data_IF_287013978494
#
_entry.id   IF_287013978494
#
_cell.length_a   1.000
_cell.length_b   1.000
_cell.length_c   1.000
_cell.angle_alpha   90.00
_cell.angle_beta   90.00
_cell.angle_gamma   90.00
#
_symmetry.space_group_name_H-M   'P 1'
#
loop_
_entity.id
_entity.type
_entity.pdbx_description
1 polymer ?
#
# COMPACT_ATOMS: atom_id res chain seq x y z
N UNK A 1 5.34 19.62 5.53
CA UNK A 1 5.30 18.17 5.63
C UNK A 1 6.31 17.25 4.41
N UNK A 2 6.81 16.29 4.55
CA UNK A 2 7.64 15.86 3.54
C UNK A 2 7.34 14.00 3.65
N UNK A 3 6.74 13.86 2.79
CA UNK A 3 6.76 12.23 2.19
C UNK A 3 7.54 11.32 1.83
N UNK A 4 7.82 10.18 2.32
CA UNK A 4 8.93 9.57 2.07
C UNK A 4 8.23 8.48 1.24
N UNK A 5 8.85 7.70 0.60
CA UNK A 5 8.52 6.41 -0.64
C UNK A 5 8.66 4.92 0.62
N UNK A 6 7.57 4.78 1.10
CA UNK A 6 8.26 3.42 2.22
C UNK A 6 8.22 1.76 1.53
N UNK A 7 7.65 2.09 0.43
CA UNK A 7 6.88 0.76 -0.92
C UNK A 7 6.66 0.93 -1.70
N UNK A 8 7.54 0.35 -2.45
CA UNK A 8 7.13 0.49 -4.20
C UNK A 8 7.17 -1.21 -4.63
N UNK A 9 6.29 -1.15 -5.62
CA UNK A 9 5.95 -2.70 -6.13
C UNK A 9 6.95 -3.00 -7.02
N UNK A 10 7.44 -1.99 -8.03
CA UNK A 10 8.32 -2.02 -9.00
C UNK A 10 9.57 -2.81 -8.37
N UNK A 11 9.98 -2.17 -7.40
CA UNK A 11 10.67 -2.48 -6.80
C UNK A 11 11.14 -4.24 -5.86
N UNK A 12 9.88 -4.68 -5.83
CA UNK A 12 9.44 -5.84 -5.11
C UNK A 12 9.12 -7.09 -6.22
N UNK A 13 10.56 -7.82 -6.50
CA UNK A 13 10.13 -8.26 -7.64
C UNK A 13 9.90 -9.67 -7.15
N UNK A 14 10.33 -9.85 -6.06
CA UNK A 14 9.95 -11.24 -5.71
C UNK A 14 8.09 -11.39 -5.34
N UNK A 15 7.57 -10.47 -5.50
CA UNK A 15 6.34 -10.63 -5.13
C UNK A 15 5.46 -10.84 -6.46
N UNK A 16 6.28 -9.88 -7.70
CA UNK A 16 5.71 -9.38 -8.73
C UNK A 16 6.22 -11.39 -9.32
N UNK A 17 7.52 -11.87 -9.24
CA UNK A 17 7.00 -13.14 -9.35
C UNK A 17 6.15 -13.85 -9.03
N UNK A 18 5.76 -13.73 -7.73
CA UNK A 18 5.02 -15.07 -7.12
C UNK A 18 3.23 -14.59 -7.60
N UNK A 19 3.10 -13.28 -7.97
CA UNK A 19 1.59 -13.49 -8.52
C UNK A 19 2.02 -13.62 -10.05
N UNK A 20 2.82 -13.57 -10.69
CA UNK A 20 3.29 -14.21 -12.55
C UNK A 20 3.12 -15.44 -12.41
N UNK A 21 3.60 -16.18 -11.11
CA UNK A 21 3.86 -17.59 -11.58
C UNK A 21 2.03 -18.34 -11.26
N UNK A 22 1.79 -17.38 -9.90
CA UNK A 22 0.06 -17.43 -10.11
C UNK A 22 -0.87 -17.58 -10.89
N UNK A 23 -0.54 -16.55 -11.69
CA UNK A 23 -1.03 -16.25 -13.07
C UNK A 23 -1.12 -16.79 -14.07
N UNK A 24 -0.29 -17.50 -14.56
CA UNK A 24 0.52 -18.18 -15.72
C UNK A 24 0.59 -20.13 -15.31
N UNK A 25 1.03 -20.27 -13.89
CA UNK A 25 0.52 -21.89 -13.91
C UNK A 25 -0.43 -22.62 -13.18
N UNK A 26 -1.36 -21.66 -12.28
CA UNK A 26 -2.56 -22.11 -11.68
C UNK A 26 -3.37 -21.92 -12.74
N UNK A 27 -4.11 -22.90 -13.12
CA UNK A 27 -5.37 -22.56 -13.59
C UNK A 27 -6.64 -22.17 -13.27
N UNK A 28 -7.39 -21.42 -13.64
CA UNK A 28 -8.77 -21.21 -12.54
C UNK A 28 -8.50 -20.25 -11.43
N UNK A 29 -6.93 -19.77 -11.00
CA UNK A 29 -6.66 -19.41 -9.96
C UNK A 29 -5.61 -18.00 -9.64
N UNK A 30 -6.03 -17.24 -9.10
CA UNK A 30 -4.95 -15.76 -9.57
C UNK A 30 -5.62 -14.96 -9.99
N UNK A 31 -4.57 -14.00 -10.45
CA UNK A 31 -4.71 -12.54 -11.26
C UNK A 31 -5.41 -12.99 -12.87
N UNK A 32 -6.13 -12.72 -13.53
CA UNK A 32 -6.43 -12.96 -14.74
C UNK A 32 -5.36 -11.86 -15.62
N UNK A 33 -4.64 -12.82 -16.90
CA UNK A 33 -3.80 -12.34 -17.84
C UNK A 33 -4.21 -10.77 -18.72
N UNK A 34 -5.43 -10.90 -18.49
CA UNK A 34 -6.20 -9.41 -19.12
C UNK A 34 -6.11 -8.45 -18.23
N UNK A 35 -6.09 -6.80 -18.23
CA UNK A 35 -5.61 -6.48 -19.53
C UNK A 35 -3.90 -7.03 -19.70
N UNK A 36 -3.39 -7.63 -19.11
CA UNK A 36 -1.96 -8.18 -19.10
C UNK A 36 -1.24 -8.52 -17.71
N UNK A 37 -0.80 -9.40 -17.68
CA UNK A 37 -0.01 -9.67 -17.01
C UNK A 37 0.80 -8.96 -16.15
N UNK A 38 0.34 -8.89 -14.50
CA UNK A 38 1.21 -8.31 -13.52
C UNK A 38 2.63 -8.20 -13.92
N UNK A 39 3.20 -6.89 -13.81
CA UNK A 39 4.46 -6.08 -13.91
C UNK A 39 5.25 -6.56 -14.91
N UNK A 40 4.53 -6.66 -16.53
CA UNK A 40 5.47 -6.55 -17.89
C UNK A 40 5.12 -4.86 -18.07
N UNK A 41 5.94 -4.63 -19.14
CA UNK A 41 5.88 -3.40 -19.30
C UNK A 41 4.57 -2.39 -20.22
N UNK A 42 3.31 -3.79 -20.61
CA UNK A 42 1.79 -2.88 -20.89
C UNK A 42 0.91 -3.11 -19.77
N UNK A 43 1.46 -4.09 -18.44
CA UNK A 43 1.00 -3.48 -17.49
C UNK A 43 0.89 -2.20 -16.65
N UNK A 44 2.49 -2.33 -16.76
CA UNK A 44 2.72 -0.84 -15.87
C UNK A 44 2.24 0.29 -17.24
N UNK A 45 2.66 0.43 -18.09
CA UNK A 45 1.42 1.64 -19.05
C UNK A 45 0.09 1.29 -18.22
N UNK A 46 -0.91 -0.56 -18.39
CA UNK A 46 -2.21 0.03 -18.01
C UNK A 46 -2.50 0.92 -16.44
N UNK A 47 -1.50 0.60 -15.52
CA UNK A 47 -1.44 1.11 -14.17
C UNK A 47 -1.49 2.57 -14.22
N UNK A 48 -0.48 3.41 -15.48
CA UNK A 48 -1.21 4.85 -15.36
C UNK A 48 -2.05 5.49 -16.20
N UNK A 49 -3.11 4.50 -16.70
CA UNK A 49 -4.33 5.01 -17.27
C UNK A 49 -5.71 4.86 -16.19
N UNK A 50 -6.54 4.42 -16.81
CA UNK A 50 -7.72 4.74 -15.87
C UNK A 50 -8.62 2.45 -16.03
N UNK A 51 -7.55 1.74 -16.99
CA UNK A 51 -8.31 0.65 -17.07
C UNK A 51 -8.16 0.25 -15.98
N UNK A 52 -6.94 -0.12 -15.15
CA UNK A 52 -7.25 -0.79 -13.32
C UNK A 52 -7.84 -0.23 -12.41
N UNK A 53 -8.55 1.01 -12.67
CA UNK A 53 -9.27 1.76 -11.23
C UNK A 53 -8.29 2.38 -10.66
N UNK A 54 -7.64 3.06 -11.38
CA UNK A 54 -6.04 3.77 -9.92
C UNK A 54 -6.71 4.64 -9.26
N UNK A 55 -6.63 4.18 -8.27
CA UNK A 55 -6.90 5.23 -6.89
C UNK A 55 -5.55 5.50 -6.18
N UNK A 56 -5.88 6.93 -5.95
CA UNK A 56 -4.66 7.60 -4.80
C UNK A 56 -5.33 7.79 -3.48
N UNK A 57 -5.25 7.75 -2.59
CA UNK A 57 -6.11 7.95 -1.52
C UNK A 57 -4.80 8.77 0.25
N UNK A 58 -5.51 10.05 0.12
CA UNK A 58 -4.27 10.56 1.11
C UNK A 58 -4.95 10.47 2.21
N UNK A 59 -4.31 10.56 3.33
CA UNK A 59 -5.40 10.84 4.67
C UNK A 59 -3.94 10.74 6.06
N UNK A 60 -4.44 10.15 6.91
CA UNK A 60 -4.16 9.89 7.76
C UNK A 60 -4.04 8.19 8.42
N UNK A 61 -3.11 8.04 8.83
CA UNK A 61 -3.27 6.55 9.38
C UNK A 61 -3.90 6.61 11.14
N UNK A 62 -4.91 6.01 11.24
CA UNK A 62 -5.82 5.75 11.92
C UNK A 62 -5.92 4.91 13.24
N UNK A 63 -5.41 4.03 12.69
CA UNK A 63 -4.93 2.42 13.68
C UNK A 63 -3.91 1.49 12.82
N UNK A 64 -3.56 0.99 13.38
CA UNK A 64 -2.70 0.18 13.31
C UNK A 64 -3.26 -1.19 13.26
N UNK A 65 -3.04 -2.56 13.18
CA UNK A 65 -3.46 -3.40 14.22
C UNK A 65 -3.02 -4.84 13.32
N UNK A 66 -3.43 -5.93 13.20
CA UNK A 66 -3.30 -7.01 13.09
C UNK A 66 -4.28 -8.17 12.38
N UNK A 67 -4.39 -8.07 11.06
CA UNK A 67 -5.77 -8.93 10.37
C UNK A 67 -6.07 -10.34 10.98
N UNK A 68 -6.56 -10.90 9.36
CA UNK A 68 -6.84 -12.26 9.86
C UNK A 68 -5.53 -12.96 10.84
N UNK A 69 -6.41 -13.91 11.71
CA UNK A 69 -5.82 -14.82 12.63
C UNK A 69 -4.09 -14.13 13.43
N UNK A 70 -4.53 -12.57 13.08
CA UNK A 70 -3.34 -11.87 13.99
C UNK A 70 -1.84 -12.08 12.99
N UNK A 71 -1.98 -12.38 11.76
CA UNK A 71 -0.41 -12.14 11.30
C UNK A 71 -0.38 -11.82 10.13
N UNK A 72 -1.75 -10.69 10.04
CA UNK A 72 -1.49 -10.22 8.33
C UNK A 72 -1.34 -8.45 9.32
N UNK A 73 -0.21 -7.71 8.89
CA UNK A 73 0.27 -6.48 8.94
C UNK A 73 -1.19 -5.66 8.52
N UNK A 74 -1.57 -4.95 9.25
CA UNK A 74 -2.43 -4.16 8.30
C UNK A 74 -2.88 -3.00 9.18
N UNK A 75 -3.16 -1.72 8.37
CA UNK A 75 -3.79 -0.18 8.82
C UNK A 75 -5.06 0.38 8.62
N UNK A 76 -5.66 1.23 9.51
CA UNK A 76 -6.70 2.25 8.66
C UNK A 76 -6.39 3.53 8.50
N UNK A 77 -6.67 4.14 7.47
CA UNK A 77 -6.45 5.27 6.70
C UNK A 77 -7.93 6.57 7.35
N UNK A 78 -7.78 7.11 7.92
CA UNK A 78 -8.67 8.01 7.34
C UNK A 78 -8.38 8.85 6.22
N UNK A 79 -9.37 8.86 5.17
CA UNK A 79 -8.91 10.00 4.03
C UNK A 79 -9.51 11.34 4.49
N UNK A 80 -9.33 12.24 3.87
CA UNK A 80 -8.95 13.86 4.08
C UNK A 80 -10.81 14.15 3.99
N UNK A 81 -11.48 13.20 3.47
CA UNK A 81 -12.83 13.19 3.20
C UNK A 81 -13.72 13.08 4.21
N UNK A 82 -13.04 12.25 5.71
CA UNK A 82 -13.71 11.53 6.52
C UNK A 82 -13.81 9.94 6.00
N UNK A 83 -13.79 9.66 4.82
CA UNK A 83 -13.97 8.23 4.67
C UNK A 83 -12.89 6.99 5.25
N UNK A 84 -12.89 5.69 5.68
CA UNK A 84 -12.07 4.94 6.17
C UNK A 84 -12.10 3.77 5.24
N UNK A 85 -10.52 3.55 5.16
CA UNK A 85 -10.36 2.48 4.32
C UNK A 85 -9.12 1.53 5.27
N UNK A 86 -9.27 0.07 4.70
CA UNK A 86 -8.22 -0.86 5.34
C UNK A 86 -6.93 -1.09 3.96
N UNK A 87 -5.64 -1.17 4.88
CA UNK A 87 -4.90 -1.43 3.92
C UNK A 87 -3.53 -2.46 4.48
N UNK A 88 -2.96 -3.14 3.52
CA UNK A 88 -1.78 -4.20 4.23
C UNK A 88 -0.63 -3.41 4.37
N UNK A 89 0.27 -2.97 5.71
CA UNK A 89 1.33 -2.21 6.11
C UNK A 89 2.26 -2.78 5.13
N UNK A 90 2.42 -2.27 4.02
CA UNK A 90 3.67 -3.17 2.74
C UNK A 90 5.40 -2.46 3.19
N UNK A 91 5.75 -3.47 2.92
CA UNK A 91 7.67 -2.72 3.27
C UNK A 91 7.57 -3.10 5.29
N UNK A 92 8.35 -2.08 5.43
CA UNK A 92 8.94 -1.77 6.63
C UNK A 92 7.49 -1.35 7.31
N UNK A 93 7.31 -2.26 8.08
CA UNK A 93 6.05 -2.03 9.01
C UNK A 93 6.21 -0.66 10.33
N UNK A 94 7.50 -0.46 10.50
CA UNK A 94 7.59 -0.24 11.35
C UNK A 94 7.38 1.69 11.07
N UNK A 95 7.17 1.66 9.92
CA UNK A 95 6.77 3.14 9.49
C UNK A 95 5.64 3.61 9.80
N UNK A 96 4.76 2.85 9.92
CA UNK A 96 3.26 2.50 9.89
C UNK A 96 3.01 3.40 11.38
N UNK A 97 3.06 4.26 11.81
CA UNK A 97 2.71 4.93 12.97
C UNK A 97 1.11 6.27 13.06
N UNK A 98 0.38 5.44 13.75
CA UNK A 98 -0.74 6.29 13.69
C UNK A 98 -0.45 7.82 14.30
N UNK A 99 -1.40 8.71 13.42
CA UNK A 99 -1.43 9.87 13.46
C UNK A 99 -0.33 10.22 12.49
N UNK A 100 0.51 9.71 11.59
CA UNK A 100 1.12 10.30 10.45
C UNK A 100 0.63 10.51 9.02
N UNK A 101 0.60 11.20 8.13
CA UNK A 101 0.36 10.89 6.70
C UNK A 101 0.65 10.25 6.08
N UNK A 102 -0.49 9.55 5.43
CA UNK A 102 -0.13 8.81 4.37
C UNK A 102 -0.77 8.81 3.32
N UNK A 103 -0.05 8.64 1.84
CA UNK A 103 -0.84 8.32 0.93
C UNK A 103 -0.49 6.84 0.01
N UNK A 104 -1.58 6.12 -0.09
CA UNK A 104 -1.46 4.95 -1.08
C UNK A 104 -2.13 5.22 -2.32
N UNK A 105 -1.06 4.48 -3.39
CA UNK A 105 -1.66 4.25 -4.92
C UNK A 105 -1.71 2.65 -4.63
N UNK A 106 -3.26 2.63 -5.79
CA UNK A 106 -3.42 1.46 -5.63
C UNK A 106 -4.27 1.06 -7.07
N UNK A 107 -3.87 -0.04 -8.08
CA UNK A 107 -4.89 -0.66 -9.06
C UNK A 107 -5.70 -2.07 -8.23
N UNK A 108 -6.98 -2.38 -9.28
CA UNK A 108 -7.65 -2.96 -8.89
C UNK A 108 -7.51 -4.15 -10.42
N UNK A 109 -7.07 -4.83 -10.01
CA UNK A 109 -6.82 -5.89 -10.58
C UNK A 109 -7.71 -7.09 -11.29
N UNK A 110 -8.03 -8.11 -12.23
CA UNK A 110 -9.18 -9.08 -12.22
C UNK A 110 -8.59 -10.43 -11.60
N UNK A 111 -9.72 -10.79 -10.70
CA UNK A 111 -9.48 -12.05 -11.33
C UNK A 111 -9.98 -12.98 -12.28
N UNK A 112 -9.12 -14.40 -12.08
CA UNK A 112 -9.69 -14.94 -13.14
C UNK A 112 -10.98 -15.55 -13.83
N UNK A 113 -11.42 -15.63 -12.17
CA UNK A 113 -12.57 -16.09 -11.61
C UNK A 113 -13.43 -15.06 -10.73
N UNK A 114 -14.22 -13.97 -11.12
CA UNK A 114 -14.66 -12.65 -10.32
C UNK A 114 -15.36 -13.79 -9.52
N UNK A 115 -15.57 -13.19 -8.41
CA UNK A 115 -16.20 -13.48 -6.70
C UNK A 115 -16.20 -15.53 -6.69
N UNK A 116 -15.15 -15.20 -6.87
CA UNK A 116 -13.95 -16.86 -6.32
C UNK A 116 -14.04 -16.45 -5.00
N UNK A 117 -14.63 -17.69 -4.22
CA UNK A 117 -14.07 -17.35 -2.26
C UNK A 117 -14.38 -16.04 -2.00
N UNK A 118 -15.62 -14.88 -2.36
CA UNK A 118 -16.26 -14.18 -2.03
C UNK A 118 -14.83 -12.93 -1.71
N UNK A 119 -14.47 -12.83 -2.87
CA UNK A 119 -13.42 -12.25 -2.88
C UNK A 119 -13.34 -10.80 -3.32
N UNK A 120 -14.55 -10.75 -4.68
CA UNK A 120 -15.47 -9.60 -5.55
C UNK A 120 -14.42 -10.00 -7.16
N UNK A 121 -14.50 -8.63 -7.75
CA UNK A 121 -14.36 -8.98 -9.00
C UNK A 121 -13.04 -9.03 -9.30
N UNK A 122 -12.21 -8.22 -8.25
CA UNK A 122 -10.63 -7.48 -8.64
C UNK A 122 -9.94 -7.48 -7.18
N UNK A 123 -8.56 -7.51 -7.59
CA UNK A 123 -8.04 -7.63 -6.04
C UNK A 123 -7.12 -6.17 -6.22
N UNK A 124 -7.01 -5.68 -5.13
CA UNK A 124 -6.68 -4.50 -4.37
C UNK A 124 -5.15 -5.11 -4.66
N UNK A 125 -4.14 -3.83 -5.85
CA UNK A 125 -2.68 -3.93 -5.53
C UNK A 125 -2.36 -2.85 -5.48
N UNK A 126 -1.43 -2.55 -4.61
CA UNK A 126 -1.01 -1.12 -4.04
C UNK A 126 0.67 -1.51 -4.44
N UNK A 127 0.78 -0.05 -5.66
CA UNK A 127 1.89 0.04 -6.14
C UNK A 127 2.83 1.27 -5.13
N UNK A 128 2.52 1.70 -4.44
CA UNK A 128 3.21 2.57 -3.75
C UNK A 128 2.84 3.44 -2.38
N UNK A 129 3.16 3.31 -1.40
CA UNK A 129 3.19 3.90 -0.23
C UNK A 129 3.97 4.84 0.17
N UNK A 130 3.35 6.11 0.36
CA UNK A 130 4.13 7.18 0.94
C UNK A 130 3.88 7.81 2.50
N UNK A 131 4.69 7.90 3.38
CA UNK A 131 4.45 8.16 4.76
C UNK A 131 5.15 9.29 5.16
N UNK A 132 4.49 9.96 5.39
CA UNK A 132 5.07 11.14 6.50
C UNK A 132 6.40 10.67 7.20
N UNK A 133 7.68 11.24 7.06
CA UNK A 133 8.82 10.85 7.61
C UNK A 133 8.82 11.26 8.99
N UNK A 134 8.76 10.34 9.78
CA UNK A 134 9.16 10.53 11.14
C UNK A 134 9.99 10.60 12.05
N UNK A 135 11.22 10.11 11.18
CA UNK A 135 12.34 10.78 11.80
C UNK A 135 12.87 12.40 11.75
N UNK A 136 12.00 12.83 11.12
CA UNK A 136 12.14 14.53 10.57
C UNK A 136 11.08 15.13 11.76
N UNK A 137 10.18 14.30 12.11
CA UNK A 137 9.33 14.93 13.49
C UNK A 137 9.88 14.76 14.25
N UNK A 138 10.70 13.78 14.73
CA UNK A 138 11.16 13.99 15.81
C UNK A 138 13.23 14.51 15.80
N UNK A 139 13.15 15.59 14.81
CA UNK A 139 14.29 15.75 15.08
C UNK A 139 14.37 17.49 16.09
N UNK A 140 15.37 17.30 16.91
CA UNK A 140 15.20 17.95 17.86
C UNK A 140 15.95 19.11 17.43
N UNK A 141 16.06 19.49 16.14
CA UNK A 141 16.64 21.05 15.80
C UNK A 141 15.54 21.50 14.63
N UNK A 142 14.11 20.98 15.12
CA UNK A 142 13.18 21.21 14.64
C UNK A 142 12.32 22.02 15.60
N UNK A 143 11.51 23.50 15.25
CA UNK A 143 11.17 24.58 16.07
C UNK A 143 10.11 24.13 16.45
N UNK A 144 10.36 23.60 17.50
CA UNK A 144 9.66 22.74 18.56
C UNK A 144 9.78 22.91 19.76
N UNK A 145 9.20 22.67 20.57
CA UNK A 145 9.13 22.90 21.98
C UNK A 145 10.46 22.40 21.96
N UNK A 146 10.48 22.16 22.57
CA UNK A 146 11.80 21.62 22.82
C UNK A 146 12.59 21.62 22.57
N UNK A 147 12.49 21.47 22.77
CA UNK A 147 13.37 21.75 22.25
C UNK A 147 13.79 21.56 22.95
N UNK A 148 14.01 21.09 23.51
CA UNK A 148 15.37 20.73 23.82
C UNK A 148 15.37 18.82 24.21
N UNK A 149 14.98 18.83 23.59
CA UNK A 149 15.42 17.80 23.85
C UNK A 149 15.79 16.96 23.96
N UNK A 150 16.23 16.75 24.04
CA UNK A 150 16.31 15.98 23.83
C UNK A 150 15.99 14.47 23.62
N UNK A 151 16.02 14.47 23.41
CA UNK A 151 15.43 14.05 22.76
C UNK A 151 15.57 13.11 23.03
N UNK A 152 15.75 12.25 22.54
CA UNK A 152 15.46 11.44 22.62
C UNK A 152 15.41 10.55 22.22
N UNK A 153 14.97 10.22 21.24
CA UNK A 153 14.99 9.54 20.78
C UNK A 153 14.66 8.83 20.71
N UNK A 154 14.02 8.13 20.88
CA UNK A 154 13.52 7.30 20.76
C UNK A 154 13.48 6.47 20.53
#
# INVERSE_FOLDING_TARGET
MCLITVYSLKEDTTRIEAMQKQSLNVANSGLSIVPALVGTPEWWRATEGNSLGRRVVPGIISRVYWGSMGDWPMCEVTADDGSKSDWTREGDVSRYVEGLRVQFTAVFHPWKIPDQHGLGATSKIILIVEIEDSDRRSDPRAPGPGGVGLRVRR
#
